data_IF_573903760987
#
_entry.id   IF_573903760987
#
_cell.length_a   1.000
_cell.length_b   1.000
_cell.length_c   1.000
_cell.angle_alpha   90.00
_cell.angle_beta   90.00
_cell.angle_gamma   90.00
#
_symmetry.space_group_name_H-M   'P 1'
#
loop_
_entity.id
_entity.type
_entity.pdbx_description
1 polymer ?
#
# COMPACT_ATOMS: atom_id res chain seq x y z
N UNK A 1 16.80 5.45 -11.18
CA UNK A 1 16.48 7.17 -10.96
C UNK A 1 15.95 7.76 -12.24
N UNK A 2 15.05 8.56 -12.04
CA UNK A 2 14.02 9.51 -12.81
C UNK A 2 14.60 11.18 -12.22
N UNK A 3 15.10 12.21 -13.58
CA UNK A 3 15.50 13.40 -12.93
C UNK A 3 16.61 13.50 -11.39
N UNK A 4 17.66 12.15 -11.14
CA UNK A 4 18.29 12.11 -10.12
C UNK A 4 17.50 11.63 -9.04
N UNK A 5 16.07 11.42 -9.11
CA UNK A 5 15.50 10.96 -7.52
C UNK A 5 15.27 9.66 -7.57
N UNK A 6 15.43 9.05 -6.57
CA UNK A 6 14.53 7.47 -6.45
C UNK A 6 13.22 7.62 -7.32
N UNK A 7 13.00 6.09 -8.03
CA UNK A 7 11.84 5.71 -8.87
C UNK A 7 11.27 4.70 -8.25
N UNK A 8 10.65 4.59 -8.03
CA UNK A 8 9.58 2.93 -7.73
C UNK A 8 8.46 3.20 -8.36
N UNK A 9 8.29 2.21 -9.28
CA UNK A 9 7.17 1.74 -10.06
C UNK A 9 5.94 0.96 -9.46
N UNK A 10 4.93 1.12 -9.57
CA UNK A 10 3.91 0.15 -8.63
C UNK A 10 2.86 -0.02 -9.59
N UNK A 11 2.52 -1.16 -9.66
CA UNK A 11 1.32 -1.53 -10.63
C UNK A 11 -0.13 -1.03 -9.86
N UNK A 12 -0.21 -0.79 -8.70
CA UNK A 12 -1.63 0.01 -7.76
C UNK A 12 -1.54 1.45 -8.15
N UNK A 13 -0.73 1.64 -8.97
CA UNK A 13 -0.67 3.30 -8.80
C UNK A 13 -1.61 3.30 -10.20
N UNK A 14 -2.88 4.17 -10.48
CA UNK A 14 -3.86 3.68 -11.16
C UNK A 14 -4.46 5.33 -12.02
N UNK A 15 -4.60 5.36 -12.97
CA UNK A 15 -5.14 6.93 -13.52
C UNK A 15 -6.82 6.95 -13.48
N UNK A 16 -7.47 7.73 -13.62
CA UNK A 16 -8.69 7.72 -14.33
C UNK A 16 -8.97 6.73 -15.24
N UNK A 17 -7.91 6.19 -16.20
CA UNK A 17 -8.24 5.60 -17.74
C UNK A 17 -7.24 4.48 -17.34
N UNK A 18 -7.39 3.50 -17.66
CA UNK A 18 -6.21 2.06 -17.11
C UNK A 18 -5.23 2.26 -18.01
N UNK A 19 -5.26 3.43 -19.35
CA UNK A 19 -3.95 3.25 -20.16
C UNK A 19 -3.35 4.77 -19.66
N UNK A 20 -3.55 5.37 -18.90
CA UNK A 20 -3.33 6.87 -17.87
C UNK A 20 -1.89 6.32 -17.37
N UNK A 21 -0.85 7.33 -17.24
CA UNK A 21 0.21 7.06 -16.48
C UNK A 21 0.11 7.98 -15.59
N UNK A 22 0.39 7.44 -14.38
CA UNK A 22 0.13 8.58 -13.08
C UNK A 22 1.50 8.86 -12.21
N UNK A 23 1.74 9.80 -12.12
CA UNK A 23 3.58 10.17 -11.10
C UNK A 23 3.02 10.50 -9.88
N UNK A 24 3.91 10.14 -8.97
CA UNK A 24 3.39 10.59 -7.34
C UNK A 24 4.66 11.42 -7.06
N UNK A 25 5.19 12.45 -6.96
CA UNK A 25 6.45 13.26 -6.62
C UNK A 25 6.58 13.97 -5.51
N UNK A 26 7.42 13.78 -4.77
CA UNK A 26 7.61 14.61 -3.94
C UNK A 26 8.12 13.92 -2.09
N UNK A 27 8.26 14.76 -1.58
CA UNK A 27 8.55 13.85 0.15
C UNK A 27 7.43 12.96 0.64
N UNK A 28 8.10 11.66 0.62
CA UNK A 28 6.79 10.56 1.11
C UNK A 28 7.18 10.66 2.67
N UNK A 29 8.37 10.98 2.93
CA UNK A 29 8.82 10.42 4.80
C UNK A 29 7.88 11.50 5.38
N UNK A 30 6.92 12.29 5.26
CA UNK A 30 5.66 13.13 5.81
C UNK A 30 4.22 11.99 6.15
N UNK A 31 4.30 10.77 5.25
CA UNK A 31 3.30 10.22 5.71
C UNK A 31 4.47 8.61 6.66
N UNK A 32 3.25 8.47 7.56
CA UNK A 32 3.89 7.62 8.74
C UNK A 32 2.78 6.27 8.45
N UNK A 33 2.89 5.15 7.90
CA UNK A 33 2.67 3.94 8.18
C UNK A 33 3.05 3.35 9.62
N UNK A 34 1.88 3.24 10.35
CA UNK A 34 2.08 2.94 11.87
C UNK A 34 1.95 0.78 12.02
N UNK A 35 3.01 0.66 11.94
CA UNK A 35 2.70 -0.96 11.36
C UNK A 35 3.09 -1.75 13.37
N UNK A 36 1.95 -2.58 13.34
CA UNK A 36 2.15 -3.12 14.92
C UNK A 36 3.36 -4.02 14.29
N UNK A 37 4.11 -4.72 15.46
CA UNK A 37 5.16 -5.92 14.89
C UNK A 37 4.22 -6.99 14.61
N UNK A 38 3.24 -7.39 15.57
CA UNK A 38 2.97 -8.47 15.72
C UNK A 38 1.17 -8.06 14.69
N UNK A 39 1.27 -7.33 13.83
CA UNK A 39 -0.22 -7.04 13.26
C UNK A 39 -0.21 -8.06 12.11
N UNK A 40 0.65 -8.73 11.64
CA UNK A 40 0.43 -9.93 11.06
C UNK A 40 0.11 -11.22 11.62
N UNK A 41 -0.96 -11.80 11.82
CA UNK A 41 -1.19 -13.07 12.35
C UNK A 41 -1.87 -14.37 11.29
N UNK A 42 -1.11 -15.21 11.07
CA UNK A 42 -1.38 -16.54 10.46
C UNK A 42 -2.21 -17.54 11.31
N UNK A 43 -3.25 -17.77 11.37
CA UNK A 43 -4.01 -18.76 12.22
C UNK A 43 -4.40 -19.87 10.87
N UNK A 44 -3.54 -21.18 11.71
CA UNK A 44 -3.74 -22.42 10.69
C UNK A 44 -5.24 -23.24 11.35
N UNK A 45 -5.68 -23.57 10.14
CA UNK A 45 -7.51 -24.14 10.22
C UNK A 45 -7.31 -25.78 9.73
N UNK A 46 -6.73 -26.51 10.66
CA UNK A 46 -6.70 -28.41 10.28
C UNK A 46 -8.14 -28.54 9.87
N UNK A 47 -9.03 -27.97 11.29
CA UNK A 47 -10.14 -28.37 11.54
C UNK A 47 -11.19 -28.46 10.81
N UNK A 48 -11.34 -27.05 10.28
CA UNK A 48 -12.33 -26.63 9.59
C UNK A 48 -12.76 -27.47 8.37
N UNK A 49 -11.73 -27.64 7.20
CA UNK A 49 -11.65 -27.91 6.37
C UNK A 49 -11.39 -29.61 5.85
N UNK A 50 -11.02 -30.53 7.45
CA UNK A 50 -10.59 -31.93 7.48
C UNK A 50 -11.55 -32.73 6.60
N UNK A 51 -12.77 -32.09 6.30
CA UNK A 51 -14.15 -33.08 5.80
C UNK A 51 -13.82 -33.31 4.06
N UNK A 52 -12.72 -32.19 3.34
CA UNK A 52 -12.83 -32.13 1.87
C UNK A 52 -11.14 -32.72 2.02
N UNK A 53 -10.45 -32.97 2.94
CA UNK A 53 -8.99 -33.04 2.70
C UNK A 53 -7.69 -32.14 2.52
N UNK A 54 -8.67 -30.40 3.20
CA UNK A 54 -8.13 -29.24 2.81
C UNK A 54 -7.59 -28.61 4.07
N UNK A 55 -6.45 -27.54 4.20
CA UNK A 55 -5.79 -27.10 5.16
C UNK A 55 -6.51 -25.63 5.07
N UNK A 56 -7.31 -25.29 6.47
CA UNK A 56 -7.46 -23.62 6.01
C UNK A 56 -6.51 -22.76 6.49
N UNK A 57 -5.91 -21.44 5.87
CA UNK A 57 -5.42 -20.42 6.77
C UNK A 57 -5.86 -18.97 6.50
N UNK A 58 -5.83 -18.65 7.79
CA UNK A 58 -6.21 -17.36 8.10
C UNK A 58 -5.75 -16.09 8.31
N UNK A 59 -5.45 -15.13 7.46
CA UNK A 59 -4.10 -14.41 7.50
C UNK A 59 -4.88 -12.97 7.88
N UNK A 60 -4.41 -12.40 9.40
CA UNK A 60 -5.44 -10.88 9.10
C UNK A 60 -3.88 -9.91 9.30
N UNK A 61 -4.55 -8.89 8.89
CA UNK A 61 -2.85 -7.68 9.55
C UNK A 61 -3.71 -6.76 9.39
N UNK A 62 -3.21 -5.92 10.96
CA UNK A 62 -3.88 -4.40 11.09
C UNK A 62 -2.77 -3.91 10.60
N UNK A 63 -2.83 -3.13 9.76
CA UNK A 63 -2.24 -1.66 9.17
C UNK A 63 -2.91 -0.33 9.42
N UNK A 64 -2.25 0.75 10.50
CA UNK A 64 -2.94 1.78 10.28
C UNK A 64 -1.66 2.78 9.68
N UNK A 65 -2.58 3.63 8.96
CA UNK A 65 -1.57 4.37 8.45
C UNK A 65 -1.86 6.12 8.63
N UNK A 66 -1.20 6.81 8.71
CA UNK A 66 -2.02 8.44 9.04
C UNK A 66 -1.10 8.97 7.52
N UNK A 67 -2.30 9.88 7.03
CA UNK A 67 -2.01 10.71 6.14
C UNK A 67 -1.85 11.97 7.15
N UNK A 68 -0.55 12.86 7.50
CA UNK A 68 -0.60 14.08 7.94
C UNK A 68 -0.23 15.00 6.50
N UNK A 69 -1.53 15.91 6.65
CA UNK A 69 -1.85 16.76 5.55
C UNK A 69 -1.52 18.09 6.26
N UNK A 70 -0.41 18.96 5.41
CA UNK A 70 0.05 20.32 5.89
C UNK A 70 -1.14 21.13 5.25
N UNK A 71 -2.15 21.96 6.33
CA UNK A 71 -2.73 23.08 5.77
C UNK A 71 -1.94 24.71 4.58
N UNK A 72 -0.69 24.45 4.78
CA UNK A 72 -0.36 25.40 3.90
C UNK A 72 0.59 25.17 2.62
N UNK A 73 1.57 23.35 2.82
CA UNK A 73 1.98 23.08 1.49
C UNK A 73 1.64 21.88 1.07
N UNK A 74 1.46 21.22 0.14
CA UNK A 74 1.53 19.68 0.04
C UNK A 74 2.99 19.39 -0.33
N UNK A 75 2.78 18.46 0.17
CA UNK A 75 3.97 17.93 0.13
C UNK A 75 4.27 16.35 -1.12
N UNK A 76 3.46 16.11 -1.08
CA UNK A 76 3.37 15.02 -2.81
C UNK A 76 2.62 15.68 -3.85
N UNK A 77 3.13 15.89 -4.63
CA UNK A 77 2.41 16.09 -5.96
C UNK A 77 1.86 14.84 -6.94
N UNK A 78 0.34 15.04 -7.36
CA UNK A 78 0.00 13.72 -8.32
C UNK A 78 0.11 14.73 -10.14
N UNK A 79 0.36 13.74 -10.93
CA UNK A 79 0.73 14.43 -11.96
C UNK A 79 -0.13 12.83 -12.77
N UNK A 80 -1.26 13.40 -13.41
CA UNK A 80 -1.60 12.27 -14.60
C UNK A 80 -1.86 12.48 -15.89
N UNK A 81 -0.64 11.93 -16.61
CA UNK A 81 -0.77 12.12 -18.09
C UNK A 81 -2.32 11.52 -19.14
N UNK A 82 -2.18 12.64 -19.65
CA UNK A 82 -3.72 11.70 -20.51
C UNK A 82 -3.26 12.22 -22.09
#
# INVERSE_FOLDING_TARGET
>A
MLLGFPLDCKDAVKGSVDTAAVFYFGDFSSFVIQENVTGLEVEVMPERYALINEVGFKLYNLLDGKLIYSEVEPTVYRLEIK
#
